data_IF_165948948217
#
_entry.id   IF_165948948217
#
_cell.length_a   1.000
_cell.length_b   1.000
_cell.length_c   1.000
_cell.angle_alpha   90.00
_cell.angle_beta   90.00
_cell.angle_gamma   90.00
#
_symmetry.space_group_name_H-M   'P 1'
#
loop_
_entity.id
_entity.type
_entity.pdbx_description
1 polymer ?
#
# COMPACT_ATOMS: atom_id res chain seq x y z
N UNK A 1 -1.58 22.44 2.82
CA UNK A 1 -2.89 21.83 3.02
C UNK A 1 -3.43 21.65 1.28
N UNK A 2 -3.66 22.48 0.38
CA UNK A 2 -4.66 22.47 -0.71
C UNK A 2 -3.84 21.70 -1.24
N UNK A 3 -2.56 21.63 -1.80
CA UNK A 3 -1.26 21.47 -2.87
C UNK A 3 -0.85 19.40 -2.17
N UNK A 4 -1.02 19.21 -0.79
CA UNK A 4 -0.97 18.03 -0.14
C UNK A 4 -2.22 17.31 -0.80
N UNK A 5 -2.79 17.68 -0.43
CA UNK A 5 -4.48 17.04 -0.81
C UNK A 5 -4.77 17.09 -2.53
N UNK A 6 -4.25 17.48 -2.94
CA UNK A 6 -3.72 17.36 -4.53
C UNK A 6 -3.13 15.94 -4.64
N UNK A 7 -2.09 16.15 -3.86
CA UNK A 7 -0.83 14.95 -4.39
C UNK A 7 -1.48 13.97 -3.48
N UNK A 8 -2.28 13.57 -2.41
CA UNK A 8 -3.28 12.30 -2.01
C UNK A 8 -3.91 11.89 -3.22
N UNK A 9 -4.53 12.66 -3.81
CA UNK A 9 -5.43 12.61 -5.14
C UNK A 9 -4.82 11.88 -6.15
N UNK A 10 -3.53 12.45 -6.41
CA UNK A 10 -2.54 12.25 -7.52
C UNK A 10 -2.22 10.50 -7.48
N UNK A 11 -1.82 10.74 -6.05
CA UNK A 11 -1.13 8.89 -5.67
C UNK A 11 -2.21 8.15 -5.78
N UNK A 12 -3.26 8.72 -4.84
CA UNK A 12 -4.21 7.82 -4.78
C UNK A 12 -5.33 7.16 -6.15
N UNK A 13 -5.35 8.29 -7.27
CA UNK A 13 -5.47 8.20 -8.79
C UNK A 13 -4.94 7.07 -9.36
N UNK A 14 -2.95 7.29 -9.35
CA UNK A 14 -2.15 6.79 -9.61
C UNK A 14 -2.28 4.92 -8.86
N UNK A 15 -2.06 4.52 -7.91
CA UNK A 15 -2.15 3.49 -7.17
C UNK A 15 -3.42 2.67 -7.64
N UNK A 16 -4.34 3.36 -8.21
CA UNK A 16 -5.54 2.85 -8.43
C UNK A 16 -5.66 2.49 -9.69
N UNK A 17 -5.45 3.04 -10.95
CA UNK A 17 -4.64 2.60 -12.54
C UNK A 17 -3.44 1.64 -12.34
N UNK A 18 -2.22 2.10 -11.62
CA UNK A 18 -1.44 1.13 -11.48
C UNK A 18 -2.17 -0.41 -11.09
N UNK A 19 -3.09 -0.21 -10.03
CA UNK A 19 -3.49 -2.16 -9.80
C UNK A 19 -4.46 -2.12 -10.55
N UNK A 20 -5.06 -1.51 -10.73
CA UNK A 20 -6.23 -2.31 -12.23
C UNK A 20 -5.57 -2.40 -13.68
N UNK A 21 -4.69 -2.03 -13.80
CA UNK A 21 -3.72 -2.26 -14.92
C UNK A 21 -2.66 -3.27 -15.23
N UNK A 22 -2.00 -3.46 -13.97
CA UNK A 22 -0.95 -4.53 -13.61
C UNK A 22 -1.61 -5.55 -13.10
N UNK A 23 -2.57 -5.55 -12.53
CA UNK A 23 -2.62 -7.03 -11.71
C UNK A 23 -4.15 -7.15 -12.42
N UNK A 24 -4.90 -7.00 -13.51
CA UNK A 24 -5.43 -8.00 -14.13
C UNK A 24 -4.71 -8.88 -14.59
N UNK A 25 -6.18 -9.91 -14.20
CA UNK A 25 -5.56 -11.37 -14.44
C UNK A 25 -5.15 -11.99 -16.02
N UNK A 26 -5.15 -10.57 -16.71
CA UNK A 26 -4.49 -11.17 -18.66
C UNK A 26 -3.16 -10.78 -18.84
N UNK A 27 -3.09 -9.94 -17.75
CA UNK A 27 -0.87 -9.30 -17.60
C UNK A 27 -0.23 -10.38 -17.74
N UNK A 28 0.06 -11.21 -18.93
CA UNK A 28 1.44 -12.05 -18.85
C UNK A 28 2.50 -11.41 -19.82
N UNK A 29 3.07 -10.27 -20.02
CA UNK A 29 3.79 -9.32 -19.94
C UNK A 29 5.26 -9.96 -19.37
N UNK A 30 6.29 -9.86 -20.48
CA UNK A 30 7.93 -10.14 -19.97
C UNK A 30 8.11 -9.39 -18.42
N UNK A 31 7.35 -8.21 -18.36
CA UNK A 31 7.49 -7.67 -16.86
C UNK A 31 6.47 -8.07 -15.53
N UNK A 32 5.40 -9.18 -15.87
CA UNK A 32 5.10 -9.63 -14.99
C UNK A 32 5.83 -10.00 -13.58
N UNK A 33 6.97 -10.91 -13.48
CA UNK A 33 7.33 -11.46 -12.60
C UNK A 33 7.77 -10.53 -11.94
N UNK A 34 8.60 -9.47 -12.23
CA UNK A 34 9.11 -8.06 -11.51
C UNK A 34 7.82 -7.11 -11.37
N UNK A 35 6.62 -6.78 -12.02
CA UNK A 35 5.38 -6.63 -11.05
C UNK A 35 4.68 -6.99 -10.24
N UNK A 36 4.73 -8.34 -10.12
CA UNK A 36 4.13 -9.32 -8.78
C UNK A 36 4.87 -8.93 -7.75
N UNK A 37 6.51 -9.01 -7.76
CA UNK A 37 7.42 -9.00 -6.34
C UNK A 37 7.32 -7.52 -5.87
N UNK A 38 7.11 -6.58 -6.64
CA UNK A 38 7.09 -5.10 -6.07
C UNK A 38 5.86 -4.73 -5.73
N UNK A 39 4.49 -5.90 -6.22
CA UNK A 39 3.35 -5.47 -5.91
C UNK A 39 3.33 -5.66 -4.38
N UNK A 40 4.00 -7.72 -3.86
CA UNK A 40 4.46 -8.09 -3.00
C UNK A 40 4.25 -6.88 -1.70
N UNK A 41 5.88 -6.60 -2.14
CA UNK A 41 6.56 -5.55 -1.59
C UNK A 41 5.49 -4.46 -0.67
N UNK A 42 4.93 -3.92 -1.68
CA UNK A 42 3.55 -2.88 -1.46
C UNK A 42 2.75 -3.21 -0.58
N UNK A 43 2.51 -4.48 -0.53
CA UNK A 43 1.10 -4.90 -0.10
C UNK A 43 1.85 -5.91 1.55
N UNK A 44 2.79 -5.86 1.44
CA UNK A 44 3.60 -5.90 3.05
C UNK A 44 3.23 -4.42 3.68
N UNK A 45 4.06 -3.34 3.24
CA UNK A 45 3.89 -2.07 3.32
C UNK A 45 2.47 -1.57 3.89
N UNK A 46 1.73 -2.08 3.16
CA UNK A 46 -0.03 -1.46 3.32
C UNK A 46 -0.35 -2.05 4.16
N UNK A 47 -0.26 -3.45 4.91
CA UNK A 47 -0.62 -4.05 6.21
C UNK A 47 0.05 -3.54 7.16
N UNK A 48 1.12 -2.93 7.03
CA UNK A 48 2.31 -2.69 7.58
C UNK A 48 1.83 -0.96 8.44
N UNK A 49 1.16 -0.75 7.85
CA UNK A 49 0.76 1.17 7.60
C UNK A 49 -0.50 0.77 8.35
N UNK A 50 -1.92 -0.51 8.34
CA UNK A 50 -2.51 -0.28 9.19
C UNK A 50 -2.62 -0.82 10.57
N UNK A 51 -1.32 -1.69 10.63
CA UNK A 51 -0.79 -2.01 11.88
C UNK A 51 -0.64 -1.09 12.40
N UNK A 52 0.47 0.39 11.80
CA UNK A 52 1.32 1.05 12.78
C UNK A 52 -0.40 2.07 12.98
N UNK A 53 -0.88 2.15 12.21
CA UNK A 53 -2.61 2.97 12.72
C UNK A 53 -3.10 2.78 13.61
N UNK A 54 -3.56 1.16 13.58
CA UNK A 54 -4.25 0.72 14.81
C UNK A 54 -3.52 0.99 16.34
N UNK A 55 -2.21 0.83 15.95
CA UNK A 55 -1.50 0.76 17.23
C UNK A 55 -1.68 2.34 17.79
N UNK A 56 -1.37 3.33 17.16
CA UNK A 56 -1.72 5.07 16.87
C UNK A 56 -2.66 5.04 17.33
N UNK A 57 -3.92 4.48 17.16
CA UNK A 57 -5.06 4.98 17.20
C UNK A 57 -5.58 3.85 18.83
N UNK A 58 -5.04 3.41 19.28
CA UNK A 58 -4.99 2.70 20.22
C UNK A 58 -5.60 1.14 20.78
N UNK A 59 -5.53 0.92 19.46
CA UNK A 59 -6.12 -1.14 19.47
C UNK A 59 -4.91 -1.74 18.66
N UNK A 60 -5.04 -2.50 19.69
CA UNK A 60 -4.11 -3.57 19.79
C UNK A 60 -4.39 -5.07 18.91
N UNK A 61 -3.91 -4.84 17.48
CA UNK A 61 -4.54 -5.56 16.50
C UNK A 61 -3.92 -6.94 17.36
N UNK A 62 -4.24 -8.13 16.33
CA UNK A 62 -4.08 -9.73 17.27
C UNK A 62 -3.06 -10.47 15.95
N UNK A 63 -3.38 -10.19 14.86
CA UNK A 63 -2.56 -10.50 13.58
C UNK A 63 -2.11 -10.05 12.49
N UNK A 64 -1.25 -10.08 11.78
CA UNK A 64 -0.90 -9.66 10.67
C UNK A 64 -0.93 -11.00 9.85
N UNK A 65 -1.47 -10.60 8.22
CA UNK A 65 -1.35 -12.17 7.41
C UNK A 65 -1.16 -11.40 5.92
N UNK A 66 0.03 -12.01 5.78
CA UNK A 66 0.10 -11.32 4.60
C UNK A 66 0.65 -12.53 3.58
N UNK A 67 -0.09 -12.55 2.53
CA UNK A 67 -0.44 -13.93 1.54
C UNK A 67 0.34 -13.79 -0.09
N UNK A 68 1.42 -14.63 -0.55
CA UNK A 68 1.87 -14.07 -1.77
C UNK A 68 0.73 -15.40 -2.90
N UNK A 69 0.19 -16.16 -2.03
CA UNK A 69 -0.83 -16.63 -3.72
C UNK A 69 -2.33 -16.90 -2.87
N UNK A 70 -3.13 -16.87 -3.74
CA UNK A 70 -4.33 -17.31 -3.64
C UNK A 70 -5.04 -18.71 -3.05
N UNK A 71 -5.63 -18.86 -1.89
CA UNK A 71 -5.36 -20.04 -1.41
C UNK A 71 -6.86 -20.93 -2.48
N UNK A 72 -7.43 -20.20 -2.92
CA UNK A 72 -8.71 -20.70 -4.06
C UNK A 72 -8.20 -21.44 -5.31
N UNK A 73 -7.36 -20.69 -5.63
CA UNK A 73 -6.94 -20.71 -7.04
C UNK A 73 -5.45 -20.81 -7.33
N UNK A 74 -4.59 -20.86 -6.10
CA UNK A 74 -3.22 -20.95 -6.35
C UNK A 74 -2.43 -20.25 -7.04
N UNK A 75 -2.90 -18.86 -7.61
CA UNK A 75 -2.40 -17.61 -8.94
C UNK A 75 -1.75 -17.08 -7.42
N UNK A 76 -0.44 -16.11 -8.09
CA UNK A 76 -0.18 -15.70 -7.46
C UNK A 76 -0.79 -14.21 -7.64
N UNK A 77 -1.02 -13.67 -6.42
CA UNK A 77 -2.09 -13.05 -5.98
C UNK A 77 -2.05 -12.41 -4.32
N UNK A 78 -0.86 -11.05 -4.37
CA UNK A 78 -0.56 -10.76 -3.24
C UNK A 78 -1.82 -10.20 -2.63
N UNK A 79 -1.88 -10.45 -1.22
CA UNK A 79 -3.02 -9.51 -0.47
C UNK A 79 -2.48 -10.37 1.15
N UNK A 80 -3.06 -9.02 1.90
CA UNK A 80 -3.19 -9.21 3.44
C UNK A 80 -4.20 -8.98 4.28
N UNK A 81 -4.27 -8.85 5.42
CA UNK A 81 -5.21 -8.47 6.53
C UNK A 81 -4.56 -8.24 7.79
N UNK A 82 -4.62 -7.02 8.36
CA UNK A 82 -4.83 -7.18 9.93
C UNK A 82 -5.90 -7.10 10.69
N UNK A 83 -5.50 -7.74 11.41
CA UNK A 83 -7.27 -8.04 12.29
C UNK A 83 -7.40 -7.24 13.44
N UNK A 84 -8.32 -6.18 13.63
CA UNK A 84 -8.64 -5.11 13.91
C UNK A 84 -9.44 -4.82 14.55
N UNK A 85 -10.26 -4.57 15.24
CA UNK A 85 -11.79 -4.27 15.53
C UNK A 85 -11.85 -2.83 15.96
N UNK A 86 -11.99 -1.80 15.52
CA UNK A 86 -12.37 0.24 15.68
C UNK A 86 -13.39 -0.30 16.57
N UNK A 87 -13.28 0.60 17.66
CA UNK A 87 -14.64 0.89 18.41
C UNK A 87 -15.38 2.15 18.10
N UNK A 88 -15.16 2.86 17.23
CA UNK A 88 -15.48 3.93 16.20
C UNK A 88 -15.49 4.10 14.93
N UNK A 89 -16.27 4.68 13.97
CA UNK A 89 -16.42 5.44 12.67
C UNK A 89 -15.12 5.90 12.55
N UNK A 90 -14.63 6.84 13.98
CA UNK A 90 -13.42 7.71 13.24
C UNK A 90 -12.15 6.63 13.15
N UNK A 91 -11.81 5.70 14.09
CA UNK A 91 -11.25 5.15 14.17
C UNK A 91 -11.04 3.88 12.87
N UNK A 92 -11.94 3.46 12.28
CA UNK A 92 -11.70 2.91 11.16
C UNK A 92 -11.67 3.82 9.91
N UNK A 93 -12.17 4.81 9.78
CA UNK A 93 -11.84 5.60 8.43
C UNK A 93 -10.14 6.16 8.61
N UNK A 94 -9.96 6.31 9.53
CA UNK A 94 -8.01 6.84 10.11
C UNK A 94 -7.79 5.13 9.61
N UNK A 95 -7.99 3.70 9.94
CA UNK A 95 -7.42 3.02 9.82
C UNK A 95 -7.41 2.73 7.95
N UNK A 96 -8.77 2.59 8.00
CA UNK A 96 -8.86 2.31 6.32
C UNK A 96 -7.73 3.37 5.31
N UNK A 97 -7.74 4.94 5.64
CA UNK A 97 -6.65 5.69 5.25
C UNK A 97 -5.08 5.89 5.13
N UNK A 98 -5.15 5.19 6.36
CA UNK A 98 -3.27 4.84 6.93
C UNK A 98 -2.71 4.42 5.51
N UNK A 99 -2.84 3.28 4.90
CA UNK A 99 -1.57 2.88 3.95
C UNK A 99 -1.39 3.92 2.89
N UNK A 100 -2.71 4.77 2.43
CA UNK A 100 -2.59 5.96 1.66
C UNK A 100 -1.71 7.17 2.16
N UNK A 101 -2.10 7.48 3.43
CA UNK A 101 -1.61 8.94 3.74
C UNK A 101 -0.20 7.97 4.51
N UNK A 102 0.13 6.83 4.89
CA UNK A 102 1.93 6.63 5.23
C UNK A 102 2.41 6.33 4.11
N UNK A 103 2.00 5.82 2.57
CA UNK A 103 2.80 5.33 1.83
C UNK A 103 3.06 6.76 0.72
N UNK A 104 2.03 8.01 0.97
CA UNK A 104 2.53 9.30 0.83
C UNK A 104 4.11 9.64 0.95
N UNK A 105 4.06 9.70 1.89
CA UNK A 105 5.24 10.07 2.56
C UNK A 105 6.66 9.24 2.45
N UNK A 106 6.18 8.09 2.34
CA UNK A 106 7.79 6.93 2.11
C UNK A 106 7.54 7.15 0.99
N UNK A 107 6.55 7.56 -0.50
CA UNK A 107 7.30 7.75 -1.61
C UNK A 107 7.81 8.69 -1.95
N UNK A 108 7.72 9.94 -0.65
CA UNK A 108 8.35 11.07 -1.08
C UNK A 108 9.58 10.93 -0.58
N UNK A 109 9.63 10.30 0.46
CA UNK A 109 11.35 10.15 0.98
C UNK A 109 12.34 9.11 -0.03
N UNK A 110 11.80 8.00 -0.41
CA UNK A 110 11.99 7.43 -1.54
C UNK A 110 12.50 8.06 -3.18
N UNK A 111 11.72 8.89 -3.11
CA UNK A 111 11.91 9.91 -4.16
C UNK A 111 13.04 10.83 -4.19
N UNK A 112 12.83 11.74 -2.95
CA UNK A 112 14.39 12.48 -2.28
C UNK A 112 15.41 11.69 -2.14
N UNK A 113 15.28 10.33 -1.58
CA UNK A 113 16.49 9.55 -1.76
C UNK A 113 16.89 9.16 -3.42
N UNK A 114 16.38 8.79 -4.24
CA UNK A 114 16.68 8.75 -5.61
C UNK A 114 17.31 9.61 -5.87
N UNK A 115 16.51 11.00 -5.93
CA UNK A 115 16.92 11.90 -7.20
C UNK A 115 18.74 12.78 -5.95
N UNK A 116 18.32 12.47 -4.70
CA UNK A 116 19.74 12.93 -3.88
C UNK A 116 21.29 12.10 -4.55
N UNK A 117 22.05 13.18 -5.11
CA UNK A 117 23.76 12.97 -5.20
C UNK A 117 24.07 12.71 -4.08
N UNK A 118 23.94 12.72 -2.80
CA UNK A 118 24.22 12.49 -1.86
C UNK A 118 24.19 10.98 -1.52
N UNK A 119 23.38 10.13 -1.44
CA UNK A 119 23.61 8.56 -1.48
C UNK A 119 24.00 7.74 -2.99
N UNK A 120 24.36 6.39 -2.27
CA UNK A 120 25.07 5.49 -3.71
C UNK A 120 24.08 4.95 -4.36
N UNK A 121 24.43 4.53 -5.61
CA UNK A 121 23.95 4.30 -6.94
C UNK A 121 22.92 3.29 -6.38
N UNK A 122 23.15 2.12 -5.69
CA UNK A 122 22.49 1.26 -5.69
C UNK A 122 21.62 1.96 -4.54
N UNK A 123 21.71 2.44 -3.34
CA UNK A 123 20.63 3.16 -2.65
C UNK A 123 19.56 3.87 -3.32
N UNK A 124 19.48 4.61 -4.14
CA UNK A 124 19.19 5.20 -5.31
C UNK A 124 18.22 4.62 -6.07
N UNK A 125 19.09 3.32 -6.78
CA UNK A 125 17.97 2.43 -7.54
C UNK A 125 16.96 1.78 -6.93
N UNK A 126 17.42 0.98 -5.17
CA UNK A 126 16.47 0.74 -4.43
C UNK A 126 15.04 1.33 -4.15
N UNK A 127 15.65 2.64 -3.40
CA UNK A 127 14.51 3.86 -3.40
C UNK A 127 13.43 3.96 -5.11
N UNK A 128 13.60 3.86 -5.88
CA UNK A 128 13.16 3.99 -6.87
C UNK A 128 12.42 2.49 -7.11
N UNK A 129 12.52 1.76 -6.27
CA UNK A 129 12.19 0.33 -6.85
C UNK A 129 11.07 0.36 -6.31
N UNK A 130 11.49 0.77 -4.56
CA UNK A 130 10.38 1.05 -3.42
C UNK A 130 9.58 2.07 -3.65
N UNK A 131 9.58 3.05 -4.34
CA UNK A 131 8.80 4.19 -4.90
C UNK A 131 7.58 3.41 -5.32
N UNK A 132 7.90 3.05 -6.14
CA UNK A 132 7.03 2.31 -7.55
C UNK A 132 5.74 1.03 -6.87
N UNK A 133 7.12 0.18 -5.97
CA UNK A 133 5.91 -0.69 -4.48
C UNK A 133 5.21 0.00 -4.04
N UNK A 134 5.94 0.78 -3.28
CA UNK A 134 4.47 1.69 -2.32
C UNK A 134 3.35 2.04 -3.25
N UNK A 135 3.75 2.76 -4.79
CA UNK A 135 2.54 2.88 -5.41
C UNK A 135 1.11 1.68 -5.73
N UNK A 136 2.35 0.75 -5.77
CA UNK A 136 1.31 -0.33 -6.21
C UNK A 136 0.48 -0.69 -5.01
N UNK A 137 0.92 -0.65 -3.68
CA UNK A 137 -0.31 -0.42 -2.41
C UNK A 137 -0.46 0.67 -1.74
N UNK A 138 -0.91 1.73 -2.02
CA UNK A 138 -1.08 2.92 -1.14
C UNK A 138 -2.72 2.67 -1.14
N UNK A 139 -3.03 2.50 -2.48
CA UNK A 139 -4.84 2.97 -2.31
C UNK A 139 -5.47 1.61 -1.45
N UNK A 140 -6.46 2.27 -0.58
CA UNK A 140 -7.63 1.86 0.28
C UNK A 140 -8.18 0.56 -0.31
N UNK A 141 -7.94 -0.33 -0.03
CA UNK A 141 -8.60 -1.80 -0.53
C UNK A 141 -10.40 -1.85 -0.10
N UNK A 142 -11.00 -2.44 -1.17
CA UNK A 142 -12.39 -2.73 -0.95
C UNK A 142 -12.82 -3.54 0.34
N UNK A 143 -11.61 -3.98 0.93
CA UNK A 143 -11.87 -4.43 2.10
C UNK A 143 -11.75 -3.82 3.09
N UNK A 144 -10.71 -2.94 3.53
CA UNK A 144 -10.74 -1.65 3.98
C UNK A 144 -11.82 -0.65 4.09
N UNK A 145 -12.38 0.03 3.13
CA UNK A 145 -13.77 0.26 3.04
C UNK A 145 -15.10 -0.54 4.02
N UNK A 146 -15.14 -1.64 3.63
CA UNK A 146 -16.01 -2.62 4.31
C UNK A 146 -15.71 -2.81 5.96
N UNK A 147 -14.47 -2.36 6.06
CA UNK A 147 -14.32 -2.83 7.84
C UNK A 147 -14.90 -1.07 8.25
N UNK A 148 -14.85 0.36 8.11
CA UNK A 148 -15.79 1.04 8.20
C UNK A 148 -17.45 0.90 8.65
N UNK A 149 -17.72 0.91 9.89
CA UNK A 149 -19.14 0.73 10.20
C UNK A 149 -20.19 1.39 9.57
N UNK A 150 -21.03 1.41 8.78
CA UNK A 150 -21.98 2.09 7.74
C UNK A 150 -23.06 2.87 9.16
N UNK A 151 -22.79 4.12 8.82
CA UNK A 151 -23.46 5.14 10.01
C UNK A 151 -25.08 5.01 9.63
#
# INVERSE_FOLDING_TARGET
MKEELLIFFVILICSLVISNIALKERYSGPFYPIAIRLFFVGVVVHECCHYVMNLAVGIKPQYIKIRWRDEKTHRRNPHGAVQSKPRSFLQAFVICLAPLYISTWLIFLSITVMLSSQFDVFLRIFAGFFAVSLLFGAAPSNQDFNNIPRA
#
